data_IF_066397445517
#
_entry.id   IF_066397445517
#
_cell.length_a   1.000
_cell.length_b   1.000
_cell.length_c   1.000
_cell.angle_alpha   90.00
_cell.angle_beta   90.00
_cell.angle_gamma   90.00
#
_symmetry.space_group_name_H-M   'P 1'
#
loop_
_entity.id
_entity.type
_entity.pdbx_description
1 polymer ?
#
# COMPACT_ATOMS: atom_id res chain seq x y z
N UNK A 1 11.49 -0.25 16.97
CA UNK A 1 11.93 -1.97 16.25
C UNK A 1 10.18 -2.05 15.83
N UNK A 2 9.65 -2.16 14.87
CA UNK A 2 8.46 -2.75 14.63
C UNK A 2 8.87 -4.49 15.07
N UNK A 3 7.77 -5.23 15.48
CA UNK A 3 7.93 -6.08 16.06
C UNK A 3 6.52 -7.43 15.83
N UNK A 4 5.68 -6.79 15.39
CA UNK A 4 4.36 -7.33 14.23
C UNK A 4 3.79 -6.13 13.53
N UNK A 5 3.97 -6.70 12.30
CA UNK A 5 2.97 -6.06 11.32
C UNK A 5 1.91 -6.55 11.28
N UNK A 6 0.72 -6.07 11.17
CA UNK A 6 -0.34 -6.80 10.59
C UNK A 6 -1.24 -7.51 9.19
N UNK A 7 -1.09 -8.43 8.97
CA UNK A 7 -1.63 -9.15 7.45
C UNK A 7 -2.58 -7.97 6.79
N UNK A 8 -3.26 -7.98 7.53
CA UNK A 8 -4.32 -7.25 6.66
C UNK A 8 -3.59 -5.40 5.87
N UNK A 9 -2.52 -5.05 6.80
CA UNK A 9 -1.61 -4.10 6.09
C UNK A 9 -0.86 -4.41 5.03
N UNK A 10 -0.30 -5.73 4.79
CA UNK A 10 0.36 -6.11 4.04
C UNK A 10 -0.16 -6.65 2.63
N UNK A 11 -1.36 -7.30 2.93
CA UNK A 11 -2.39 -7.59 1.70
C UNK A 11 -2.90 -6.59 1.01
N UNK A 12 -3.34 -5.59 1.75
CA UNK A 12 -3.75 -3.83 1.25
C UNK A 12 -2.49 -3.54 0.73
N UNK A 13 -1.63 -3.25 1.30
CA UNK A 13 -0.42 -2.85 0.27
C UNK A 13 -0.02 -3.99 -0.94
N UNK A 14 -0.02 -5.07 -0.88
CA UNK A 14 0.04 -6.09 -2.10
C UNK A 14 -1.30 -5.50 -3.03
N UNK A 15 -2.23 -5.52 -2.50
CA UNK A 15 -3.20 -5.50 -3.64
C UNK A 15 -3.40 -4.27 -4.24
N UNK A 16 -3.16 -2.64 -3.55
CA UNK A 16 -3.03 -1.67 -4.29
C UNK A 16 -1.66 -2.00 -5.10
N UNK A 17 -1.02 -2.26 -5.05
CA UNK A 17 0.57 -2.05 -6.10
C UNK A 17 -0.25 -3.21 -7.48
N UNK A 18 -1.28 -4.18 -6.93
CA UNK A 18 -1.71 -4.74 -8.05
C UNK A 18 -2.57 -4.18 -9.05
N UNK A 19 -3.52 -3.69 -8.11
CA UNK A 19 -4.16 -3.03 -9.16
C UNK A 19 -3.55 -0.84 -9.35
N UNK A 20 -2.93 -0.75 -8.97
CA UNK A 20 -2.29 0.49 -9.22
C UNK A 20 -3.31 1.94 -9.06
N UNK A 21 -4.34 1.18 -7.69
CA UNK A 21 -5.68 2.33 -7.79
C UNK A 21 -6.13 1.83 -6.38
N UNK A 22 -6.30 3.24 -5.44
CA UNK A 22 -6.61 3.00 -4.40
C UNK A 22 -8.23 2.63 -4.24
N UNK A 23 -9.33 2.51 -5.17
CA UNK A 23 -11.15 2.30 -5.40
C UNK A 23 -10.91 0.96 -6.08
N UNK A 24 -10.31 0.50 -6.67
CA UNK A 24 -10.12 -1.02 -7.54
C UNK A 24 -9.50 -2.02 -6.08
N UNK A 25 -8.54 -1.67 -5.38
CA UNK A 25 -8.13 -2.08 -4.34
C UNK A 25 -9.19 -2.44 -3.59
N UNK A 26 -10.19 -1.36 -2.73
CA UNK A 26 -11.13 -1.02 -1.73
C UNK A 26 -12.16 -2.06 -2.02
N UNK A 27 -12.08 -1.90 -3.76
CA UNK A 27 -13.52 -3.31 -4.23
C UNK A 27 -12.85 -4.72 -4.13
N UNK A 28 -11.65 -5.22 -4.32
CA UNK A 28 -10.81 -5.93 -4.27
C UNK A 28 -10.71 -6.94 -2.43
N UNK A 29 -10.78 -5.65 -1.65
CA UNK A 29 -10.38 -6.39 -0.31
C UNK A 29 -12.42 -6.24 0.20
N UNK A 30 -12.96 -5.84 -0.30
CA UNK A 30 -14.85 -5.55 0.13
C UNK A 30 -14.39 -4.66 1.39
N UNK A 31 -13.40 -3.29 0.98
CA UNK A 31 -13.54 -1.94 2.32
C UNK A 31 -13.90 -1.20 1.07
N UNK A 32 -13.88 -0.10 2.66
CA UNK A 32 -14.45 1.33 1.51
C UNK A 32 -12.59 1.90 1.48
N UNK A 33 -12.64 2.77 0.24
CA UNK A 33 -11.18 3.47 0.07
C UNK A 33 -10.76 4.24 0.83
N UNK A 34 -11.39 4.48 1.71
CA UNK A 34 -10.89 5.14 3.05
C UNK A 34 -10.22 4.47 3.90
N UNK A 35 -10.75 3.06 4.41
CA UNK A 35 -9.89 1.91 5.28
C UNK A 35 -8.75 1.48 3.94
N UNK A 36 -9.01 1.53 3.23
CA UNK A 36 -7.52 1.06 2.14
C UNK A 36 -6.62 2.13 2.57
N UNK A 37 -7.11 3.49 2.33
CA UNK A 37 -6.17 4.40 2.30
C UNK A 37 -5.59 4.57 4.10
N UNK A 38 -6.17 4.36 5.06
CA UNK A 38 -5.76 4.35 6.19
C UNK A 38 -5.14 3.38 6.37
N UNK A 39 -4.90 2.10 6.23
CA UNK A 39 -4.06 0.95 6.11
C UNK A 39 -2.92 0.68 5.89
N UNK A 40 -2.70 1.43 4.14
CA UNK A 40 -1.82 2.40 3.68
C UNK A 40 -0.35 3.07 4.67
N UNK A 41 -1.71 4.26 5.22
CA UNK A 41 -1.07 4.87 4.94
C UNK A 41 0.03 4.79 6.77
N UNK A 42 -0.88 3.76 7.86
CA UNK A 42 -0.30 3.16 8.85
C UNK A 42 0.68 1.94 8.65
N UNK A 43 1.25 1.37 7.64
CA UNK A 43 2.46 0.40 7.03
C UNK A 43 3.56 1.76 6.81
N UNK A 44 3.19 2.77 6.04
CA UNK A 44 4.02 3.35 5.73
C UNK A 44 4.81 4.28 7.09
N UNK A 45 3.76 4.67 8.12
CA UNK A 45 4.56 5.12 9.05
C UNK A 45 4.64 3.92 9.93
N UNK A 46 4.46 2.87 9.95
CA UNK A 46 5.07 1.65 10.70
C UNK A 46 6.75 1.58 10.21
N UNK A 47 6.86 1.59 9.12
CA UNK A 47 8.04 1.71 8.00
C UNK A 47 8.98 3.21 7.77
N UNK A 48 8.38 4.52 8.08
CA UNK A 48 8.83 5.45 7.70
C UNK A 48 9.28 6.07 6.76
N UNK A 49 8.46 5.15 5.77
CA UNK A 49 8.15 5.85 4.16
C UNK A 49 7.42 5.68 3.42
N UNK A 50 6.90 6.56 2.75
CA UNK A 50 5.96 6.44 1.72
C UNK A 50 6.57 4.98 0.44
N UNK A 51 5.47 4.40 0.61
CA UNK A 51 5.45 3.39 -0.48
C UNK A 51 4.51 3.63 -2.02
N UNK A 52 3.65 4.20 -1.96
CA UNK A 52 3.05 4.58 -3.16
C UNK A 52 3.40 6.25 -3.57
N UNK A 53 3.60 6.89 -4.74
CA UNK A 53 3.18 8.09 -5.16
C UNK A 53 2.14 8.22 -6.72
N UNK A 54 1.61 9.34 -6.35
CA UNK A 54 0.95 9.86 -7.27
C UNK A 54 1.23 10.78 -8.18
N UNK A 55 1.29 10.50 -9.51
CA UNK A 55 1.81 11.57 -10.59
C UNK A 55 0.71 11.71 -11.80
N UNK A 56 0.46 11.84 -12.51
CA UNK A 56 -0.26 12.05 -14.03
C UNK A 56 -0.22 11.03 -14.54
N UNK A 57 0.14 9.87 -14.16
CA UNK A 57 -0.11 8.43 -14.74
C UNK A 57 -0.55 7.24 -14.09
N UNK A 58 -0.75 7.95 -12.38
CA UNK A 58 -1.54 7.00 -11.56
C UNK A 58 -0.99 7.12 -10.56
N UNK A 59 -1.04 5.65 -9.98
CA UNK A 59 -1.07 5.39 -7.86
C UNK A 59 0.09 4.13 -8.93
N UNK A 60 1.35 4.53 -8.36
CA UNK A 60 2.94 4.02 -8.36
C UNK A 60 3.75 3.76 -7.31
N UNK A 61 4.19 2.53 -6.93
CA UNK A 61 4.97 2.38 -6.36
C UNK A 61 6.34 3.58 -6.30
N UNK A 62 7.10 3.70 -5.09
CA UNK A 62 8.14 4.15 -4.97
C UNK A 62 9.31 3.08 -5.08
N UNK A 63 10.59 3.40 -4.89
CA UNK A 63 11.93 2.68 -4.88
C UNK A 63 11.50 1.79 -3.34
N UNK A 64 11.32 2.30 -2.43
CA UNK A 64 10.82 1.70 -1.41
C UNK A 64 9.45 0.95 -0.91
N UNK A 65 8.55 1.02 -1.71
CA UNK A 65 7.82 0.22 -2.48
C UNK A 65 8.04 -1.27 -3.12
N UNK A 66 9.01 -0.79 -3.96
CA UNK A 66 9.18 -1.73 -4.91
C UNK A 66 10.31 -2.79 -4.30
N UNK A 67 11.00 -2.11 -3.32
CA UNK A 67 12.08 -3.40 -2.91
C UNK A 67 10.98 -4.19 -1.78
N UNK A 68 10.23 -3.08 -0.68
CA UNK A 68 9.38 -4.18 -0.44
C UNK A 68 8.38 -5.41 -0.74
N UNK A 69 7.76 -5.17 -2.13
CA UNK A 69 7.40 -6.17 -2.70
C UNK A 69 8.43 -7.06 -3.60
N UNK A 70 9.35 -7.08 -3.41
CA UNK A 70 10.89 -7.83 -3.93
C UNK A 70 11.30 -7.79 -5.52
N UNK A 71 10.66 -6.43 -5.94
CA UNK A 71 11.18 -5.93 -7.19
C UNK A 71 12.31 -5.60 -7.69
N UNK A 72 13.61 -5.77 -6.68
CA UNK A 72 14.73 -5.15 -6.61
C UNK A 72 16.18 -5.95 -6.56
#
# INVERSE_FOLDING_TARGET
MIRNLDMALIRTFITVADKASMTAAANALHLTQGAVSQQVKRLEEALGSSLFTRDRRGLRLTRTGEQLLGRG
#
